data_IF_267266828571
#
_entry.id   IF_267266828571
#
_cell.length_a   1.000
_cell.length_b   1.000
_cell.length_c   1.000
_cell.angle_alpha   90.00
_cell.angle_beta   90.00
_cell.angle_gamma   90.00
#
_symmetry.space_group_name_H-M   'P 1'
#
loop_
_entity.id
_entity.type
_entity.pdbx_description
1 polymer ?
#
# COMPACT_ATOMS: atom_id res chain seq x y z
N UNK A 1 7.10 6.73 3.84
CA UNK A 1 6.81 5.21 3.29
C UNK A 1 5.93 4.56 4.01
N UNK A 2 4.29 3.63 3.61
CA UNK A 2 3.18 3.64 4.39
C UNK A 2 3.81 2.37 4.91
N UNK A 3 3.38 1.81 5.93
CA UNK A 3 4.03 0.38 6.62
C UNK A 3 2.71 -0.02 6.94
N UNK A 4 2.62 -1.36 6.81
CA UNK A 4 1.10 -2.05 7.51
C UNK A 4 1.82 -3.25 8.32
N UNK A 5 1.49 -3.23 9.85
CA UNK A 5 1.31 -4.43 10.56
C UNK A 5 0.05 -5.81 10.33
N UNK A 6 0.70 -6.52 9.80
CA UNK A 6 -0.02 -7.96 9.82
C UNK A 6 -0.65 -8.20 11.29
N UNK A 7 -1.78 -8.46 11.14
CA UNK A 7 -2.47 -9.24 12.81
C UNK A 7 -2.03 -10.56 12.70
N UNK A 8 -2.26 -10.67 13.57
CA UNK A 8 -1.96 -12.56 14.45
C UNK A 8 -3.09 -12.98 13.77
N UNK A 9 -4.23 -12.68 13.44
CA UNK A 9 -5.82 -13.57 13.09
C UNK A 9 -5.75 -12.78 11.58
N UNK A 10 -4.99 -12.07 10.76
CA UNK A 10 -5.31 -11.56 9.88
C UNK A 10 -4.98 -12.38 8.42
N UNK A 11 -5.88 -13.26 6.97
CA UNK A 11 -5.29 -13.44 6.54
C UNK A 11 -4.43 -12.13 4.92
N UNK A 12 -3.61 -12.74 4.76
CA UNK A 12 -2.01 -12.53 3.86
C UNK A 12 -3.11 -11.31 2.97
N UNK A 13 -3.73 -11.54 2.44
CA UNK A 13 -4.83 -11.07 1.14
C UNK A 13 -5.19 -10.07 2.14
N UNK A 14 -5.91 -10.03 2.91
CA UNK A 14 -6.54 -8.70 3.35
C UNK A 14 -5.19 -7.49 4.00
N UNK A 15 -4.14 -8.55 5.16
CA UNK A 15 -3.50 -6.76 4.82
C UNK A 15 -2.48 -6.07 3.56
N UNK A 16 -2.67 -7.33 2.42
CA UNK A 16 -2.44 -6.52 1.24
C UNK A 16 -2.63 -5.93 0.64
N UNK A 17 -4.37 -6.00 0.58
CA UNK A 17 -4.78 -5.00 0.20
C UNK A 17 -5.22 -3.48 0.96
N UNK A 18 -5.15 -3.60 2.46
CA UNK A 18 -4.46 -2.92 3.39
C UNK A 18 -3.41 -1.93 3.02
N UNK A 19 -2.17 -2.30 2.87
CA UNK A 19 -0.98 -1.89 2.06
C UNK A 19 -1.50 -0.78 0.87
N UNK A 20 -1.99 -1.67 0.10
CA UNK A 20 -1.90 -1.24 -1.95
C UNK A 20 -3.19 0.07 -1.35
N UNK A 21 -4.18 -0.03 -0.41
CA UNK A 21 -4.90 1.35 0.00
C UNK A 21 -3.83 2.46 0.66
N UNK A 22 -3.23 2.21 1.52
CA UNK A 22 -2.06 3.24 2.07
C UNK A 22 -1.40 3.92 0.95
N UNK A 23 -0.52 2.85 0.23
CA UNK A 23 0.34 3.48 -1.04
C UNK A 23 -0.57 4.32 -1.87
N UNK A 24 -2.10 3.78 -2.37
CA UNK A 24 -2.71 4.69 -3.55
C UNK A 24 -2.91 6.03 -2.35
N UNK A 25 -3.55 5.96 -1.28
CA UNK A 25 -3.69 7.53 -0.20
C UNK A 25 -2.38 8.36 -0.69
N UNK A 26 -1.35 7.60 -0.06
CA UNK A 26 -0.18 8.19 -0.14
C UNK A 26 0.55 9.23 -1.42
N UNK A 27 -0.27 8.76 -2.63
CA UNK A 27 0.53 9.28 -3.49
C UNK A 27 1.42 8.59 -4.57
N UNK A 28 1.81 7.49 -3.99
CA UNK A 28 3.10 6.57 -4.55
C UNK A 28 2.76 6.51 -5.90
N UNK A 29 1.77 5.84 -6.14
CA UNK A 29 1.56 5.46 -7.53
C UNK A 29 1.22 6.48 -8.61
N UNK A 30 1.10 7.57 -7.95
CA UNK A 30 0.74 8.98 -8.87
C UNK A 30 2.05 9.18 -9.22
N UNK A 31 3.04 9.20 -7.95
CA UNK A 31 4.25 9.98 -7.99
C UNK A 31 5.31 9.19 -8.61
N UNK A 32 5.30 7.61 -8.90
CA UNK A 32 6.08 6.43 -9.37
C UNK A 32 5.67 6.97 -10.93
N UNK A 33 4.67 7.33 -11.20
CA UNK A 33 3.94 7.44 -12.52
C UNK A 33 4.44 8.28 -13.34
N UNK A 34 4.71 9.84 -12.74
CA UNK A 34 4.90 11.09 -12.98
C UNK A 34 5.98 11.30 -13.14
N UNK A 35 7.36 10.13 -12.45
CA UNK A 35 8.25 10.15 -12.52
C UNK A 35 9.19 9.32 -13.61
N UNK A 36 8.03 8.32 -14.51
CA UNK A 36 8.33 7.52 -15.41
C UNK A 36 8.33 8.12 -16.68
N UNK A 37 8.06 9.50 -17.03
CA UNK A 37 8.15 10.28 -17.75
C UNK A 37 9.16 11.83 -18.27
#
# INVERSE_FOLDING_TARGET
MPSVKIRENEPFDVAMRRFRRACEKAGIVSEVRAREY
#
